data_IF_105507095633
#
_entry.id   IF_105507095633
#
_cell.length_a   1.000
_cell.length_b   1.000
_cell.length_c   1.000
_cell.angle_alpha   90.00
_cell.angle_beta   90.00
_cell.angle_gamma   90.00
#
_symmetry.space_group_name_H-M   'P 1'
#
loop_
_entity.id
_entity.type
_entity.pdbx_description
1 polymer ?
#
# COMPACT_ATOMS: atom_id res chain seq x y z
N UNK A 1 11.94 -12.36 3.95
CA UNK A 1 10.85 -13.38 4.15
C UNK A 1 9.89 -12.31 4.88
N UNK A 2 8.72 -12.87 4.92
CA UNK A 2 7.49 -12.24 6.03
C UNK A 2 8.18 -12.82 7.44
N UNK A 3 7.95 -11.78 8.40
CA UNK A 3 8.86 -12.21 9.76
C UNK A 3 7.81 -12.99 10.69
N UNK A 4 7.93 -14.27 11.47
CA UNK A 4 7.50 -14.58 12.57
C UNK A 4 7.57 -13.74 13.68
N UNK A 5 6.94 -14.08 14.73
CA UNK A 5 6.55 -13.68 15.95
C UNK A 5 5.58 -12.89 16.35
N UNK A 6 5.60 -12.16 17.80
CA UNK A 6 4.49 -11.34 18.05
C UNK A 6 3.47 -11.25 17.23
N UNK A 7 2.30 -10.45 18.42
CA UNK A 7 0.87 -10.47 18.34
C UNK A 7 0.62 -8.81 18.09
N UNK A 8 -0.37 -8.46 16.96
CA UNK A 8 -1.06 -7.67 17.03
C UNK A 8 -1.27 -6.83 18.25
N UNK A 9 -1.02 -5.65 18.10
CA UNK A 9 -1.79 -4.98 19.44
C UNK A 9 -2.65 -3.77 18.87
N UNK A 10 -2.79 -2.85 20.02
CA UNK A 10 -3.66 -1.75 19.52
C UNK A 10 -2.87 -0.54 18.43
N UNK A 11 -2.21 -0.90 17.60
CA UNK A 11 -2.03 0.22 16.82
C UNK A 11 -2.69 -0.76 15.20
N UNK A 12 -1.72 -1.97 15.78
CA UNK A 12 -3.00 -2.61 14.39
C UNK A 12 -4.64 -2.77 14.64
N UNK A 13 -4.84 -2.76 15.71
CA UNK A 13 -6.69 -3.34 15.98
C UNK A 13 -6.67 -1.55 15.25
N UNK A 14 -6.17 -0.50 15.29
CA UNK A 14 -6.51 1.00 15.26
C UNK A 14 -6.49 0.79 13.94
N UNK A 15 -5.39 0.38 13.05
CA UNK A 15 -5.11 0.31 11.41
C UNK A 15 -6.01 -0.96 10.96
N UNK A 16 -6.41 -1.71 11.67
CA UNK A 16 -7.78 -2.53 10.84
C UNK A 16 -8.86 -1.75 10.74
N UNK A 17 -9.18 -1.29 11.79
CA UNK A 17 -10.75 -0.25 11.95
C UNK A 17 -10.62 0.93 10.78
N UNK A 18 -9.37 1.80 10.84
CA UNK A 18 -9.59 2.70 9.67
C UNK A 18 -9.36 2.28 8.15
N UNK A 19 -8.35 1.17 7.83
CA UNK A 19 -8.39 0.72 6.37
C UNK A 19 -9.30 0.17 6.31
N UNK A 20 -10.10 -0.62 7.41
CA UNK A 20 -11.82 -1.65 6.70
C UNK A 20 -12.78 -0.42 6.30
N UNK A 21 -12.67 1.13 7.08
CA UNK A 21 -13.31 2.07 6.92
C UNK A 21 -13.47 2.76 5.42
N UNK A 22 -11.70 2.93 5.44
CA UNK A 22 -11.33 3.18 3.74
C UNK A 22 -11.90 2.38 2.66
N UNK A 23 -11.79 1.30 2.76
CA UNK A 23 -11.81 0.29 1.89
C UNK A 23 -13.51 0.67 1.66
N UNK A 24 -13.81 0.23 2.67
CA UNK A 24 -15.53 1.07 2.23
C UNK A 24 -16.03 1.77 1.66
N UNK A 25 -15.22 3.33 1.78
CA UNK A 25 -15.55 4.29 1.05
C UNK A 25 -15.21 4.36 -0.28
N UNK A 26 -13.37 3.73 -0.59
CA UNK A 26 -13.12 3.37 -1.74
C UNK A 26 -13.96 2.86 -2.60
N UNK A 27 -14.47 1.57 -1.75
CA UNK A 27 -15.54 0.55 -2.58
C UNK A 27 -16.85 1.83 -3.16
N UNK A 28 -17.35 2.19 -2.26
CA UNK A 28 -18.47 3.47 -2.20
C UNK A 28 -18.44 4.29 -3.51
N UNK A 29 -17.18 4.62 -3.79
CA UNK A 29 -16.68 5.60 -4.69
C UNK A 29 -16.51 5.28 -6.08
N UNK A 30 -16.28 3.98 -5.94
CA UNK A 30 -15.96 3.19 -7.31
C UNK A 30 -17.20 2.68 -7.81
N UNK A 31 -18.24 2.18 -7.01
CA UNK A 31 -19.89 1.61 -7.30
C UNK A 31 -20.69 2.86 -7.96
N UNK A 32 -20.30 4.22 -7.10
CA UNK A 32 -21.03 5.55 -7.90
C UNK A 32 -20.22 5.78 -8.98
N UNK A 33 -19.40 5.08 -9.87
CA UNK A 33 -18.60 5.84 -10.82
C UNK A 33 -17.66 7.10 -10.80
N UNK A 34 -17.44 7.82 -9.23
CA UNK A 34 -17.14 8.88 -8.83
C UNK A 34 -15.64 8.91 -9.14
N UNK A 35 -15.01 8.41 -9.87
CA UNK A 35 -13.47 8.95 -10.07
C UNK A 35 -12.18 9.62 -9.23
N UNK A 36 -12.78 10.70 -9.52
CA UNK A 36 -11.99 11.49 -7.93
C UNK A 36 -11.84 11.66 -7.16
N UNK A 37 -13.07 11.27 -6.94
CA UNK A 37 -13.11 10.69 -5.22
C UNK A 37 -12.49 9.43 -4.91
N UNK A 38 -12.97 8.58 -5.73
CA UNK A 38 -12.42 6.84 -5.75
C UNK A 38 -10.47 7.30 -5.53
N UNK A 39 -10.20 8.19 -6.81
CA UNK A 39 -8.60 8.69 -6.72
C UNK A 39 -7.92 9.50 -4.96
N UNK A 40 -9.00 10.49 -4.72
CA UNK A 40 -9.09 10.44 -2.97
C UNK A 40 -9.07 9.61 -1.96
N UNK A 41 -10.10 9.06 -2.07
CA UNK A 41 -9.82 7.56 -0.73
C UNK A 41 -8.66 6.41 -1.30
N UNK A 42 -8.43 5.91 -2.51
CA UNK A 42 -7.23 5.68 -2.46
C UNK A 42 -6.01 5.92 -2.10
N UNK A 43 -5.59 7.16 -2.58
CA UNK A 43 -4.97 8.35 -1.79
C UNK A 43 -4.51 8.25 -0.21
N UNK A 44 -5.70 7.96 0.46
CA UNK A 44 -6.29 8.48 1.69
C UNK A 44 -5.67 7.31 2.40
N UNK A 45 -6.03 5.68 1.77
CA UNK A 45 -6.00 4.79 2.37
C UNK A 45 -3.72 4.47 2.42
N UNK A 46 -3.44 4.97 1.14
CA UNK A 46 -2.07 5.07 1.32
C UNK A 46 -1.32 5.95 2.59
N UNK A 47 -2.07 6.80 2.91
CA UNK A 47 -1.09 7.83 4.46
C UNK A 47 -1.46 7.41 5.25
N UNK A 48 -2.87 6.21 5.61
CA UNK A 48 -3.04 5.81 6.75
C UNK A 48 -1.74 5.10 6.87
N UNK A 49 -1.11 3.83 5.87
CA UNK A 49 -0.41 2.92 6.55
C UNK A 49 0.65 3.49 6.63
N UNK A 50 1.47 4.55 5.99
CA UNK A 50 2.40 5.58 5.99
C UNK A 50 2.67 6.29 7.08
N UNK A 51 1.37 6.39 8.12
CA UNK A 51 1.42 7.10 9.42
C UNK A 51 1.58 5.88 10.43
N UNK A 52 1.14 4.86 10.14
CA UNK A 52 1.46 3.17 10.68
C UNK A 52 2.72 3.17 10.82
N UNK A 53 3.15 3.14 9.96
CA UNK A 53 4.73 2.67 9.73
C UNK A 53 5.83 3.81 10.24
N UNK A 54 5.39 4.95 10.67
CA UNK A 54 5.78 5.86 11.04
C UNK A 54 5.83 6.18 12.93
N UNK A 55 4.58 5.83 13.15
CA UNK A 55 4.06 6.11 14.14
C UNK A 55 4.83 3.97 15.15
N UNK A 56 4.78 3.19 14.43
CA UNK A 56 5.08 2.24 15.17
C UNK A 56 6.62 1.93 14.64
N UNK A 57 7.35 2.74 13.87
CA UNK A 57 8.95 2.98 13.48
C UNK A 57 9.38 1.61 13.82
N UNK A 58 9.43 0.52 12.74
CA UNK A 58 10.02 -0.63 12.55
C UNK A 58 11.73 -0.78 13.31
N UNK A 59 12.26 0.61 12.57
CA UNK A 59 13.59 0.84 12.72
C UNK A 59 14.42 0.97 13.55
N UNK A 60 13.33 1.37 14.97
CA UNK A 60 13.52 1.90 16.16
C UNK A 60 13.06 0.58 17.14
N UNK A 61 12.42 0.39 16.74
CA UNK A 61 11.53 -1.31 17.68
C UNK A 61 12.24 -2.60 17.15
N UNK A 62 13.24 -2.47 16.47
CA UNK A 62 14.04 -3.91 16.48
C UNK A 62 14.97 -3.74 17.22
N UNK A 63 15.79 -2.42 17.57
CA UNK A 63 16.93 -2.86 18.58
C UNK A 63 16.50 -2.83 20.08
N UNK A 64 15.29 -3.07 20.73
CA UNK A 64 14.58 -3.33 21.78
C UNK A 64 13.67 -4.98 22.06
N UNK A 65 12.56 -4.42 20.64
CA UNK A 65 11.80 -5.80 20.48
C UNK A 65 11.47 -6.09 19.04
N UNK A 66 12.07 -7.26 19.08
CA UNK A 66 12.21 -8.24 17.34
C UNK A 66 10.80 -8.61 16.84
N UNK A 67 10.10 -8.99 18.18
CA UNK A 67 8.70 -9.40 18.18
C UNK A 67 7.84 -8.31 17.71
N UNK A 68 7.80 -7.06 18.56
CA UNK A 68 7.26 -5.81 17.89
C UNK A 68 7.18 -5.58 16.52
N UNK A 69 8.84 -5.46 16.18
CA UNK A 69 9.62 -4.86 14.74
C UNK A 69 8.99 -5.96 13.42
N UNK A 70 8.73 -7.33 13.80
CA UNK A 70 8.03 -8.61 13.15
C UNK A 70 6.92 -8.06 12.99
N UNK A 71 6.07 -8.03 13.84
CA UNK A 71 4.58 -7.53 13.57
C UNK A 71 4.58 -6.50 12.90
N UNK A 72 5.51 -5.47 13.00
CA UNK A 72 5.14 -4.20 12.32
C UNK A 72 5.29 -4.40 10.40
N UNK A 73 6.50 -4.64 10.78
CA UNK A 73 7.30 -5.71 9.11
C UNK A 73 5.91 -6.54 7.97
N UNK A 74 5.65 -7.48 9.28
CA UNK A 74 3.93 -8.36 8.78
C UNK A 74 3.42 -7.49 8.47
N UNK A 75 2.73 -6.68 8.91
CA UNK A 75 1.75 -5.46 8.94
C UNK A 75 1.80 -4.50 7.88
N UNK A 76 3.06 -4.78 7.55
CA UNK A 76 3.16 -3.32 6.48
C UNK A 76 3.15 -4.03 5.09
N UNK A 77 4.02 -4.99 5.24
CA UNK A 77 3.92 -6.06 4.21
C UNK A 77 2.35 -6.32 3.23
N UNK A 78 1.56 -6.75 4.31
CA UNK A 78 0.76 -7.20 3.56
C UNK A 78 -0.19 -5.95 3.47
N UNK A 79 0.00 -4.78 4.06
CA UNK A 79 -0.29 -3.62 3.24
C UNK A 79 -0.19 -3.07 2.00
N UNK A 80 1.38 -3.39 1.27
CA UNK A 80 1.74 -3.38 0.12
C UNK A 80 1.05 -4.28 -0.89
N UNK A 81 1.05 -5.64 -0.03
CA UNK A 81 -0.14 -6.29 -1.18
C UNK A 81 -1.38 -6.03 -1.42
N UNK A 82 -2.45 -5.86 -0.36
CA UNK A 82 -3.32 -4.95 -0.43
C UNK A 82 -3.20 -3.58 -1.29
N UNK A 83 -2.51 -2.82 -1.56
CA UNK A 83 -2.28 -1.96 -2.33
C UNK A 83 -2.08 -2.26 -3.87
N UNK A 84 -1.64 -3.35 -4.00
CA UNK A 84 -1.41 -3.89 -5.24
C UNK A 84 -2.98 -4.24 -5.44
N UNK A 85 -3.71 -4.82 -4.73
CA UNK A 85 -5.22 -5.04 -5.73
C UNK A 85 -5.97 -3.71 -5.68
N UNK A 86 -5.61 -2.75 -4.75
CA UNK A 86 -7.12 -1.66 -4.95
C UNK A 86 -6.26 -0.65 -5.85
N UNK A 87 -5.08 -0.47 -6.35
CA UNK A 87 -4.29 -0.10 -6.96
C UNK A 87 -4.44 0.10 -8.64
N UNK A 88 -4.60 -1.09 -8.79
CA UNK A 88 -4.98 -1.98 -9.89
C UNK A 88 -5.40 -0.89 -10.98
N UNK A 89 -6.86 -0.84 -10.55
CA UNK A 89 -7.53 0.71 -11.33
C UNK A 89 -6.99 1.81 -11.81
N UNK A 90 -6.20 2.43 -11.66
CA UNK A 90 -5.56 3.71 -11.41
C UNK A 90 -3.92 3.38 -11.82
N UNK A 91 -3.47 2.45 -11.48
CA UNK A 91 -1.65 2.42 -12.08
C UNK A 91 -1.69 0.74 -12.12
N UNK A 92 -1.99 0.33 -13.10
CA UNK A 92 -1.97 -0.86 -13.23
C UNK A 92 -0.89 -1.64 -13.50
N UNK A 93 0.09 -0.94 -13.92
CA UNK A 93 1.55 -1.43 -14.17
C UNK A 93 2.80 -1.04 -12.58
N UNK A 94 2.29 -0.54 -11.88
CA UNK A 94 2.64 -0.54 -10.98
C UNK A 94 2.63 -1.26 -9.75
N UNK A 95 0.86 -1.78 -9.89
CA UNK A 95 -0.22 -2.54 -9.12
C UNK A 95 0.35 -3.67 -9.47
N UNK A 96 0.73 -4.17 -10.50
CA UNK A 96 1.19 -5.50 -11.14
C UNK A 96 2.74 -5.44 -10.25
N UNK A 97 3.48 -4.91 -10.58
CA UNK A 97 5.00 -5.12 -10.00
C UNK A 97 5.01 -5.06 -8.53
N UNK A 98 4.35 -4.46 -7.96
CA UNK A 98 4.11 -4.64 -6.05
C UNK A 98 3.36 -6.08 -6.19
N UNK A 99 2.08 -6.42 -7.45
CA UNK A 99 1.92 -7.87 -6.65
C UNK A 99 3.26 -8.72 -7.36
N UNK A 100 4.02 -8.79 -7.93
CA UNK A 100 4.75 -9.97 -8.40
C UNK A 100 5.85 -9.69 -7.22
N UNK A 101 6.37 -8.94 -6.46
CA UNK A 101 7.06 -8.94 -5.17
C UNK A 101 6.40 -9.96 -4.42
N UNK A 102 4.98 -10.46 -4.01
CA UNK A 102 4.38 -11.08 -3.32
C UNK A 102 4.10 -12.24 -3.49
N UNK A 103 4.24 -12.49 -5.09
CA UNK A 103 3.45 -13.64 -5.93
C UNK A 103 2.26 -13.43 -6.11
N UNK A 104 1.17 -12.18 -6.21
CA UNK A 104 0.11 -12.53 -6.41
C UNK A 104 -0.40 -12.57 -7.79
N UNK A 105 -1.91 -13.40 -8.67
CA UNK A 105 -2.16 -13.48 -9.61
C UNK A 105 -2.40 -11.48 -10.11
N UNK A 106 -2.26 -11.51 -11.42
CA UNK A 106 -2.88 -9.47 -12.01
C UNK A 106 -3.95 -10.21 -13.00
N UNK A 107 -4.83 -9.55 -13.25
CA UNK A 107 -5.35 -8.94 -11.90
C UNK A 107 -5.20 -9.02 -10.72
N UNK A 108 -5.21 -9.19 -9.41
CA UNK A 108 -5.59 -9.67 -8.05
C UNK A 108 -7.09 -9.47 -8.00
N UNK A 109 -8.11 -10.34 -7.20
CA UNK A 109 -9.47 -10.00 -6.66
C UNK A 109 -9.82 -8.90 -5.84
N UNK A 110 -10.34 -8.02 -6.35
CA UNK A 110 -10.64 -7.33 -5.02
C UNK A 110 -11.16 -7.24 -3.42
N UNK A 111 -10.03 -6.87 -2.68
CA UNK A 111 -10.41 -6.97 -1.07
C UNK A 111 -11.92 -6.90 -0.63
N UNK A 112 -12.18 -7.60 0.76
CA UNK A 112 -13.10 -7.19 1.47
C UNK A 112 -12.59 -6.10 2.12
N UNK A 113 -13.80 -5.51 2.68
CA UNK A 113 -13.54 -4.48 3.74
C UNK A 113 -13.05 -4.92 5.03
N UNK A 114 -13.13 -6.60 5.47
CA UNK A 114 -12.41 -6.62 6.01
C UNK A 114 -10.79 -6.53 6.70
N UNK A 115 -10.26 -5.65 6.90
CA UNK A 115 -8.92 -5.38 6.67
C UNK A 115 -7.93 -6.16 7.70
N UNK A 116 -8.67 -6.36 8.36
CA UNK A 116 -7.85 -7.73 9.89
C UNK A 116 -7.71 -8.90 8.50
N UNK A 117 -8.74 -9.37 8.07
CA UNK A 117 -8.69 -10.56 7.05
C UNK A 117 -7.52 -10.42 6.12
N UNK A 118 -8.09 -9.04 5.37
CA UNK A 118 -7.01 -8.79 4.17
C UNK A 118 -5.39 -8.57 4.96
N UNK A 119 -4.75 -8.22 6.13
CA UNK A 119 -3.92 -7.60 6.42
C UNK A 119 -3.09 -9.04 7.04
N UNK A 120 -3.62 -10.30 6.68
CA UNK A 120 -2.89 -11.51 7.32
C UNK A 120 -3.07 -12.37 6.36
N UNK A 121 -2.94 -12.04 4.95
CA UNK A 121 -3.24 -13.04 4.06
C UNK A 121 -1.81 -13.50 3.62
N UNK A 122 -0.63 -13.17 3.81
CA UNK A 122 0.48 -13.32 3.47
C UNK A 122 1.40 -14.52 4.85
N UNK A 123 1.48 -15.64 4.16
CA UNK A 123 2.46 -16.45 5.30
C UNK A 123 3.44 -16.23 5.88
N UNK A 124 3.72 -16.37 6.75
CA UNK A 124 4.79 -16.23 7.50
C UNK A 124 6.08 -16.84 6.97
N UNK A 125 7.72 -16.69 6.71
CA UNK A 125 8.57 -17.82 6.15
C UNK A 125 8.05 -17.44 4.53
N UNK A 126 6.78 -16.82 4.09
CA UNK A 126 7.07 -16.83 2.32
C UNK A 126 8.07 -15.51 1.80
N UNK A 127 9.11 -15.94 0.58
CA UNK A 127 9.83 -14.83 0.43
C UNK A 127 8.90 -13.67 -0.65
N UNK A 128 10.37 -12.46 -0.17
CA UNK A 128 9.89 -11.52 -0.79
C UNK A 128 10.57 -10.86 -1.55
N UNK A 129 10.47 -10.38 -3.28
CA UNK A 129 11.42 -9.73 -3.93
C UNK A 129 11.17 -8.49 -3.62
N UNK A 130 12.37 -7.55 -3.13
CA UNK A 130 11.95 -5.96 -3.06
C UNK A 130 11.93 -5.55 -4.79
N UNK A 131 10.70 -4.95 -5.13
CA UNK A 131 10.80 -4.34 -6.46
C UNK A 131 11.69 -2.82 -6.63
N UNK A 132 12.38 -2.50 -7.75
CA UNK A 132 12.96 -1.68 -7.89
C UNK A 132 11.69 -0.46 -7.58
N UNK A 133 12.29 1.10 -7.72
CA UNK A 133 11.64 2.49 -7.08
C UNK A 133 10.67 2.13 -8.45
N UNK A 134 9.12 2.26 -7.83
CA UNK A 134 7.57 2.07 -8.71
C UNK A 134 7.59 3.13 -9.22
N UNK A 135 8.07 4.80 -8.89
CA UNK A 135 8.15 5.89 -9.43
C UNK A 135 9.18 6.35 -9.53
N UNK A 136 10.02 7.06 -10.90
CA UNK A 136 11.09 7.71 -10.51
C UNK A 136 10.37 9.17 -10.34
N UNK A 137 10.87 10.10 -9.92
CA UNK A 137 11.04 11.36 -9.78
C UNK A 137 11.16 11.87 -10.93
N UNK A 138 10.37 13.25 -11.29
CA UNK A 138 10.18 13.92 -11.78
C UNK A 138 11.17 15.04 -12.21
N UNK A 139 12.29 15.55 -12.65
CA UNK A 139 13.18 16.68 -12.20
C UNK A 139 12.86 17.82 -13.31
N UNK A 140 13.15 18.35 -12.65
CA UNK A 140 12.66 20.52 -12.88
C UNK A 140 13.19 20.40 -14.54
N UNK A 141 14.45 19.54 -15.13
CA UNK A 141 14.96 19.63 -16.57
C UNK A 141 13.95 18.57 -17.54
N UNK A 142 13.14 17.76 -16.97
CA UNK A 142 11.80 17.39 -17.62
C UNK A 142 10.88 18.06 -17.72
N UNK A 143 10.66 19.09 -16.76
CA UNK A 143 9.68 19.55 -16.97
C UNK A 143 9.61 20.47 -17.71
N UNK A 144 11.21 21.26 -17.54
CA UNK A 144 11.21 22.22 -18.55
C UNK A 144 11.21 21.74 -19.82
N UNK A 145 11.98 20.41 -20.22
CA UNK A 145 11.89 20.33 -21.77
C UNK A 145 10.39 20.11 -21.77
N UNK A 146 9.51 19.13 -21.18
CA UNK A 146 8.58 18.98 -22.24
C UNK A 146 7.50 19.78 -22.26
N UNK A 147 7.26 21.32 -21.41
CA UNK A 147 6.80 22.56 -21.23
C UNK A 147 7.35 23.13 -22.53
N UNK A 148 8.51 23.19 -22.71
CA UNK A 148 9.15 23.79 -24.05
C UNK A 148 8.33 22.64 -25.23
N UNK A 149 8.49 21.59 -24.99
CA UNK A 149 8.12 20.98 -26.58
C UNK A 149 6.37 20.62 -26.41
N UNK A 150 5.84 20.91 -25.88
CA UNK A 150 4.60 20.59 -25.82
C UNK A 150 3.30 21.36 -24.71
N UNK A 151 4.46 22.66 -24.85
CA UNK A 151 3.02 23.66 -24.28
C UNK A 151 2.46 24.07 -24.98
N UNK A 152 2.73 24.09 -26.26
CA UNK A 152 2.10 25.25 -27.61
C UNK A 152 3.13 26.33 -27.27
N UNK A 153 2.79 27.13 -28.81
CA UNK A 153 3.18 28.63 -28.35
C UNK A 153 1.55 29.50 -27.62
N UNK A 154 2.18 30.46 -26.94
CA UNK A 154 0.67 31.58 -26.67
C UNK A 154 0.43 31.85 -28.15
#
# INVERSE_FOLDING_TARGET
VVPAGGEPGPLEEKLFADVSARLADLSEQMDAIEIRKSAQALRALWVVGNEYLQEAAPWTAIKTDRDRAAVIVRTALNLAALYAKISAPFIPFAAEKIGDAFGLDFPAAWPSNDAKAELDTLSVGQPITVPEVLFKKIEDEQIAEWTARFGGAE
#
